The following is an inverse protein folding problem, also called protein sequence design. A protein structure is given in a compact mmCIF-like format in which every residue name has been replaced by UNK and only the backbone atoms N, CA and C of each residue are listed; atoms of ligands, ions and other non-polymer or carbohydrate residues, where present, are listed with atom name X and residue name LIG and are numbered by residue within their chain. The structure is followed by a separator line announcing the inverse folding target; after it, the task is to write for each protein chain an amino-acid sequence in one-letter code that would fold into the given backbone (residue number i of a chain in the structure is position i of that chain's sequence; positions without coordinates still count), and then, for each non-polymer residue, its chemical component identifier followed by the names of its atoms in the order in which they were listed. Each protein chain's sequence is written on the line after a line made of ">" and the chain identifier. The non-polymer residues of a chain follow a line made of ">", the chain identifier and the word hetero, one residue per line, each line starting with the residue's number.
data_IF_952673038148
#
_entry.id   IF_952673038148
#
_cell.length_a   1.000
_cell.length_b   1.000
_cell.length_c   1.000
_cell.angle_alpha   90.00
_cell.angle_beta   90.00
_cell.angle_gamma   90.00
#
_symmetry.space_group_name_H-M   'P 1'
#
loop_
_entity.id
_entity.type
_entity.pdbx_description
1 polymer ?
#
# COMPACT_ATOMS: atom_id res chain seq x y z
N UNK A 1 -7.38 -10.84 2.48
CA UNK A 1 -7.38 -9.68 1.01
C UNK A 1 -7.12 -10.70 0.29
N UNK A 2 -7.96 -10.55 -1.07
CA UNK A 2 -7.86 -11.14 -2.02
C UNK A 2 -6.71 -9.76 -3.20
N UNK A 3 -6.33 -10.84 -4.58
CA UNK A 3 -5.71 -10.14 -5.06
C UNK A 3 -6.08 -8.60 -5.61
N UNK A 4 -6.65 -8.40 -5.79
CA UNK A 4 -7.85 -7.67 -6.68
C UNK A 4 -7.61 -6.61 -5.76
N UNK A 5 -7.81 -6.78 -4.42
CA UNK A 5 -8.45 -5.70 -2.89
C UNK A 5 -7.06 -5.14 -2.56
N UNK A 6 -5.94 -6.34 -2.77
CA UNK A 6 -4.54 -5.77 -2.48
C UNK A 6 -4.21 -4.26 -3.58
N UNK A 7 -4.42 -5.05 -4.98
CA UNK A 7 -4.08 -3.70 -5.80
C UNK A 7 -4.37 -2.03 -5.70
N UNK A 8 -5.69 -2.39 -4.97
CA UNK A 8 -6.45 -1.07 -4.75
C UNK A 8 -6.37 -0.33 -3.69
N UNK A 9 -5.75 -1.01 -3.07
CA UNK A 9 -5.59 -0.94 -1.57
C UNK A 9 -4.04 0.13 -1.72
N UNK A 10 -3.05 -0.83 -2.36
CA UNK A 10 -1.73 -0.46 -2.55
C UNK A 10 -2.06 1.08 -3.77
N UNK A 11 -3.12 1.11 -4.57
CA UNK A 11 -3.02 2.14 -5.15
C UNK A 11 -3.31 3.38 -4.64
N UNK A 12 -4.43 3.59 -3.86
CA UNK A 12 -4.90 4.15 -2.31
C UNK A 12 -3.64 4.70 -1.69
N UNK A 13 -2.80 3.44 -1.15
CA UNK A 13 -1.70 4.26 -0.33
C UNK A 13 -0.49 5.12 -1.33
N UNK A 14 -0.76 4.41 -2.81
CA UNK A 14 0.61 5.78 -3.20
C UNK A 14 -0.50 7.14 -3.39
N UNK A 15 -1.22 7.40 -4.06
CA UNK A 15 -2.14 8.45 -3.86
C UNK A 15 -2.20 9.44 -2.44
N UNK A 16 -2.46 8.44 -1.65
CA UNK A 16 -2.46 9.37 -0.30
C UNK A 16 -1.11 9.44 0.93
N UNK A 17 -0.08 8.95 -0.05
CA UNK A 17 1.47 9.30 0.83
C UNK A 17 1.79 10.76 0.65
N UNK A 18 1.33 11.88 0.00
CA UNK A 18 1.16 13.30 -0.04
C UNK A 18 0.71 13.85 1.53
N UNK A 19 -0.37 13.07 1.62
CA UNK A 19 -1.24 13.43 2.70
C UNK A 19 -0.29 12.86 3.71
N UNK A 20 -0.03 11.86 3.72
CA UNK A 20 0.18 10.77 5.40
C UNK A 20 1.85 11.65 5.44
N UNK A 21 2.34 12.20 4.49
CA UNK A 21 3.48 12.90 5.28
C UNK A 21 3.32 14.45 4.97
N UNK A 22 2.56 14.99 5.08
CA UNK A 22 1.95 16.25 5.51
C UNK A 22 2.17 16.91 4.47
N UNK A 23 2.39 16.62 3.05
CA UNK A 23 3.25 17.47 1.93
C UNK A 23 2.16 18.59 1.88
N UNK A 24 1.04 17.70 1.43
CA UNK A 24 -0.91 18.42 0.72
C UNK A 24 -1.73 17.89 1.92
N UNK A 25 -2.80 18.65 1.89
CA UNK A 25 -3.82 18.66 2.82
C UNK A 25 -5.20 17.52 2.18
N UNK A 26 -5.09 17.68 0.81
CA UNK A 26 -5.91 16.88 -0.20
C UNK A 26 -4.79 16.34 -1.16
N UNK A 27 -4.93 14.92 -1.24
CA UNK A 27 -4.52 14.33 -2.50
C UNK A 27 -4.76 14.51 -3.92
N UNK A 28 -5.82 15.82 -3.80
CA UNK A 28 -5.86 16.54 -5.46
C UNK A 28 -5.15 17.55 -5.61
N UNK A 29 -4.37 17.96 -4.30
CA UNK A 29 -3.62 19.14 -4.48
C UNK A 29 -1.88 18.96 -4.95
N UNK A 30 -1.78 17.66 -4.62
CA UNK A 30 -0.63 17.22 -5.43
C UNK A 30 -0.32 16.73 -6.80
N UNK A 31 -0.08 17.63 -7.56
CA UNK A 31 0.61 17.71 -8.83
C UNK A 31 1.27 16.34 -9.56
N UNK A 32 2.19 16.09 -8.55
CA UNK A 32 3.03 14.66 -9.46
C UNK A 32 2.51 13.40 -8.56
N UNK A 33 1.06 13.70 -9.21
CA UNK A 33 1.01 12.02 -9.31
C UNK A 33 -0.39 11.95 -10.20
N UNK A 34 -0.77 11.08 -10.49
CA UNK A 34 -1.90 10.21 -11.55
C UNK A 34 -3.16 10.63 -10.88
N UNK A 35 -3.74 10.76 -9.43
CA UNK A 35 -4.67 11.22 -8.88
C UNK A 35 -5.77 12.40 -9.61
N UNK A 36 -5.51 13.50 -9.65
CA UNK A 36 -5.90 14.44 -10.52
C UNK A 36 -6.53 14.60 -11.49
N UNK A 37 -5.93 13.25 -12.69
CA UNK A 37 -6.86 12.32 -13.54
C UNK A 37 -7.59 11.21 -13.31
N UNK A 38 -6.87 10.84 -12.93
CA UNK A 38 -8.27 9.62 -12.85
C UNK A 38 -9.33 9.88 -11.87
N UNK A 39 -9.33 11.16 -10.81
CA UNK A 39 -10.04 11.31 -9.76
C UNK A 39 -11.27 12.86 -11.04
N UNK A 40 -10.67 13.02 -12.02
CA UNK A 40 -11.35 13.81 -13.40
C UNK A 40 -11.40 15.35 -12.98
N UNK A 41 -9.85 15.94 -12.66
CA UNK A 41 -9.98 17.32 -11.76
C UNK A 41 -9.46 17.60 -13.39
N UNK A 42 -8.34 16.67 -13.94
CA UNK A 42 -7.22 17.44 -15.01
C UNK A 42 -7.45 16.56 -16.44
N UNK A 43 -7.16 16.75 -17.68
CA UNK A 43 -6.68 15.08 -18.30
C UNK A 43 -5.58 15.61 -19.37
N UNK A 44 -5.14 14.50 -18.75
CA UNK A 44 -3.36 14.48 -19.50
C UNK A 44 -3.68 13.12 -20.82
N UNK A 45 -3.31 13.73 -22.07
CA UNK A 45 -3.08 12.92 -23.12
C UNK A 45 -2.35 11.18 -22.79
N UNK A 46 -3.14 10.37 -22.82
CA UNK A 46 -1.87 9.17 -23.39
C UNK A 46 -2.10 8.34 -22.14
N UNK A 47 -2.68 9.21 -20.47
CA UNK A 47 -2.97 8.51 -19.26
C UNK A 47 -4.14 7.33 -19.17
N UNK A 48 -3.81 6.26 -18.58
CA UNK A 48 -4.76 5.24 -19.03
C UNK A 48 -5.52 5.41 -17.71
N UNK A 49 -6.49 5.71 -17.56
CA UNK A 49 -7.42 5.75 -16.11
C UNK A 49 -8.59 4.74 -16.36
N UNK A 50 -8.62 4.14 -17.34
CA UNK A 50 -9.82 2.88 -17.67
C UNK A 50 -10.23 2.20 -16.78
N UNK A 51 -8.83 1.10 -16.58
CA UNK A 51 -8.38 0.00 -15.67
C UNK A 51 -9.26 0.25 -14.08
N UNK A 52 -8.69 1.45 -13.19
CA UNK A 52 -8.51 2.15 -12.07
C UNK A 52 -10.13 2.12 -11.96
N UNK A 53 -10.86 2.80 -12.72
CA UNK A 53 -12.25 3.24 -12.90
C UNK A 53 -13.23 2.14 -12.95
N UNK A 54 -12.79 1.62 -13.78
CA UNK A 54 -13.87 -0.04 -14.19
C UNK A 54 -13.48 -1.04 -12.83
N UNK A 55 -13.23 -0.42 -12.07
CA UNK A 55 -12.85 -1.49 -10.72
C UNK A 55 -14.15 -1.25 -9.42
N UNK A 56 -14.59 0.33 -9.93
CA UNK A 56 -15.68 1.09 -8.63
C UNK A 56 -17.38 0.55 -9.33
N UNK A 57 -17.35 1.23 -10.92
CA UNK A 57 -18.44 1.07 -12.01
C UNK A 57 -18.39 1.15 -13.36
N UNK A 58 -19.51 0.61 -14.23
CA UNK A 58 -19.27 0.29 -15.47
C UNK A 58 -19.53 1.79 -16.16
N UNK A 59 -20.51 2.35 -15.69
CA UNK A 59 -20.85 3.72 -15.73
C UNK A 59 -19.53 4.49 -15.49
N UNK A 60 -19.00 5.31 -16.09
CA UNK A 60 -18.08 6.61 -15.75
C UNK A 60 -17.94 7.40 -14.53
N UNK A 61 -18.83 8.16 -14.63
CA UNK A 61 -19.49 9.41 -13.59
C UNK A 61 -19.62 8.48 -12.15
N UNK A 62 -20.47 7.37 -12.27
CA UNK A 62 -20.03 6.85 -11.22
C UNK A 62 -19.11 6.37 -10.72
N UNK A 63 -18.53 5.43 -11.53
CA UNK A 63 -16.74 5.13 -10.61
C UNK A 63 -15.99 5.77 -10.18
N UNK A 64 -15.82 7.29 -11.33
CA UNK A 64 -15.44 8.46 -10.59
C UNK A 64 -15.23 9.13 -9.05
N UNK A 65 -16.95 8.84 -8.70
CA UNK A 65 -17.36 9.44 -7.25
C UNK A 65 -16.60 8.48 -6.48
N UNK A 66 -17.25 7.08 -6.91
CA UNK A 66 -16.56 5.68 -6.02
C UNK A 66 -15.00 5.86 -5.38
N UNK A 67 -14.54 6.09 -6.57
CA UNK A 67 -12.76 6.40 -6.64
C UNK A 67 -12.35 7.15 -5.53
N UNK A 68 -13.35 8.65 -5.75
CA UNK A 68 -12.50 9.98 -4.95
C UNK A 68 -13.19 9.55 -3.78
N UNK A 69 -14.09 8.98 -3.50
CA UNK A 69 -14.80 8.21 -2.11
C UNK A 69 -13.61 7.13 -1.26
N UNK A 70 -13.75 6.24 -2.03
CA UNK A 70 -12.55 5.31 -1.75
C UNK A 70 -11.26 6.07 -1.22
N UNK A 71 -10.16 6.49 -2.01
CA UNK A 71 -9.23 7.54 -2.03
C UNK A 71 -9.73 8.15 -0.81
N UNK A 72 -10.76 9.14 -0.55
CA UNK A 72 -10.99 10.07 0.77
C UNK A 72 -11.01 8.81 2.43
N UNK A 73 -11.98 7.99 2.12
CA UNK A 73 -11.48 7.12 3.19
C UNK A 73 -10.88 6.79 3.59
N UNK A 74 -9.53 6.20 2.80
CA UNK A 74 -8.12 6.08 3.50
C UNK A 74 -7.66 6.83 3.90
N UNK A 75 -7.91 8.31 4.18
CA UNK A 75 -7.15 9.74 5.04
C UNK A 75 -6.74 8.98 6.60
N UNK A 76 -8.24 8.90 7.05
CA UNK A 76 -7.93 8.44 8.76
C UNK A 76 -7.15 6.93 8.35
N UNK A 77 -6.97 6.50 7.90
CA UNK A 77 -6.50 4.80 7.64
C UNK A 77 -5.85 4.84 8.14
N UNK A 78 -4.80 3.93 8.84
CA UNK A 78 -3.30 3.37 8.90
C UNK A 78 -2.93 3.04 8.06
N UNK A 79 -1.53 3.95 7.59
CA UNK A 79 -1.09 3.11 6.72
C UNK A 79 -0.65 1.71 6.65
N UNK A 80 -0.62 0.85 5.77
CA UNK A 80 -0.32 -0.43 5.66
C UNK A 80 1.24 -0.35 5.73
N UNK A 81 2.28 0.25 6.24
CA UNK A 81 3.48 0.61 6.04
C UNK A 81 3.58 0.22 7.51
N UNK A 82 2.54 0.32 8.29
CA UNK A 82 2.66 -0.15 10.05
C UNK A 82 2.68 -1.74 10.45
N UNK A 83 2.26 -2.57 9.31
CA UNK A 83 2.59 -3.84 9.34
C UNK A 83 3.91 -4.80 8.81
N UNK A 84 4.52 -3.52 8.17
CA UNK A 84 5.46 -4.27 7.53
C UNK A 84 6.86 -4.67 8.57
N UNK A 85 7.08 -5.98 8.15
CA UNK A 85 8.13 -7.17 8.90
C UNK A 85 9.93 -6.32 8.32
N UNK A 86 10.39 -6.27 9.42
CA UNK A 86 11.74 -5.77 9.14
C UNK A 86 11.90 -4.71 8.00
N UNK A 87 11.06 -4.01 7.67
CA UNK A 87 11.17 -3.36 6.66
C UNK A 87 11.31 -3.46 5.30
N UNK A 88 10.73 -5.11 4.84
CA UNK A 88 11.14 -5.89 3.78
C UNK A 88 9.74 -5.83 3.33
N UNK A 89 8.87 -6.85 4.12
CA UNK A 89 7.44 -7.16 3.30
C UNK A 89 6.30 -6.78 4.62
N UNK A 90 5.51 -6.86 3.40
CA UNK A 90 4.01 -6.71 3.86
C UNK A 90 3.13 -7.79 3.79
N UNK A 91 1.97 -8.39 4.13
CA UNK A 91 1.08 -9.90 3.52
C UNK A 91 0.68 -10.45 5.26
N UNK A 92 -0.14 -11.11 4.32
CA UNK A 92 -0.53 -12.60 5.37
C UNK A 92 0.80 -13.67 5.44
N UNK A 93 0.65 -14.14 7.09
CA UNK A 93 1.00 -15.10 7.42
C UNK A 93 1.87 -16.29 6.25
N UNK A 94 0.85 -17.21 5.13
CA UNK A 94 1.25 -17.89 4.10
C UNK A 94 2.36 -17.35 3.27
N UNK A 95 2.25 -16.19 3.13
CA UNK A 95 3.07 -15.03 2.44
C UNK A 95 4.62 -14.83 3.24
N UNK A 96 4.04 -14.72 4.47
CA UNK A 96 5.52 -14.59 5.39
C UNK A 96 6.22 -15.83 5.39
N UNK A 97 5.64 -16.91 5.77
CA UNK A 97 6.06 -18.27 5.37
C UNK A 97 6.99 -18.46 3.79
N UNK A 98 6.23 -18.55 2.95
CA UNK A 98 6.87 -18.25 1.88
C UNK A 98 8.02 -17.59 1.68
N UNK A 99 8.29 -16.63 2.16
CA UNK A 99 9.24 -15.64 1.71
C UNK A 99 10.62 -15.71 2.40
N UNK A 100 9.91 -16.20 3.88
CA UNK A 100 11.28 -16.29 4.59
C UNK A 100 12.57 -17.02 4.35
N UNK A 101 12.13 -18.07 4.27
CA UNK A 101 13.51 -18.60 2.97
C UNK A 101 14.52 -18.15 2.66
N UNK A 102 13.85 -17.13 1.55
CA UNK A 102 14.37 -16.41 0.94
C UNK A 102 15.56 -15.33 1.18
N UNK A 103 15.32 -14.63 2.89
CA UNK A 103 15.95 -13.81 3.83
C UNK A 103 16.96 -14.60 4.47
N UNK A 104 17.67 -15.55 3.72
CA UNK A 104 19.07 -15.93 4.41
C UNK A 104 20.24 -15.45 4.20
N UNK A 105 20.20 -14.43 3.68
CA UNK A 105 21.64 -13.33 3.60
C UNK A 105 21.71 -12.54 4.74
N UNK A 106 22.98 -12.66 5.53
CA UNK A 106 23.01 -11.95 6.62
C UNK A 106 24.04 -10.80 6.73
N UNK A 107 24.50 -10.43 5.37
CA UNK A 107 25.73 -9.47 5.40
C UNK A 107 25.56 -8.19 6.13
N UNK A 108 26.49 -7.56 6.59
CA UNK A 108 27.13 -6.70 7.45
C UNK A 108 26.65 -5.24 6.41
N UNK A 109 26.34 -5.12 5.44
CA UNK A 109 25.75 -3.45 4.93
C UNK A 109 24.44 -3.64 4.48
N UNK A 110 23.79 -5.19 5.12
CA UNK A 110 22.26 -4.78 5.05
C UNK A 110 22.23 -3.97 6.63
N UNK A 111 21.03 -3.13 6.58
CA UNK A 111 20.46 -2.75 8.05
C UNK A 111 20.19 -3.85 9.07
N UNK A 112 20.65 -3.73 9.98
CA UNK A 112 20.11 -4.59 11.18
C UNK A 112 18.35 -5.38 11.34
N UNK A 113 17.55 -4.06 11.07
CA UNK A 113 16.28 -4.63 11.18
C UNK A 113 16.01 -5.33 9.85
N UNK A 114 16.61 -5.43 8.98
CA UNK A 114 16.55 -5.93 7.75
C UNK A 114 17.04 -7.86 7.74
N UNK A 115 18.33 -7.52 8.14
CA UNK A 115 19.11 -8.84 8.41
C UNK A 115 18.49 -9.41 9.33
N UNK A 116 17.53 -9.86 10.59
CA UNK A 116 16.69 -10.13 11.07
C UNK A 116 15.16 -10.29 10.82
N UNK A 117 14.74 -10.03 9.77
CA UNK A 117 13.36 -9.43 9.29
C UNK A 117 12.49 -10.68 9.65
N UNK A 118 13.29 -11.93 9.54
CA UNK A 118 12.65 -13.75 9.86
C UNK A 118 12.85 -14.17 11.05
N UNK A 119 13.64 -13.47 12.52
CA UNK A 119 14.08 -13.90 13.78
C UNK A 119 12.47 -13.12 14.56
N UNK A 120 11.86 -14.53 14.40
CA UNK A 120 10.52 -14.94 15.83
C UNK A 120 10.89 -13.59 16.86
N UNK A 121 9.69 -13.06 17.56
CA UNK A 121 9.83 -11.73 18.48
C UNK A 121 10.56 -12.68 19.96
N UNK A 122 11.00 -11.89 20.89
CA UNK A 122 10.82 -12.83 22.32
C UNK A 122 9.36 -13.70 22.51
N UNK A 123 8.81 -12.88 22.76
CA UNK A 123 7.22 -13.26 23.22
C UNK A 123 6.91 -14.55 22.29
N UNK A 124 6.78 -14.15 20.89
CA UNK A 124 6.66 -16.17 19.72
C UNK A 124 7.92 -16.95 20.59
N UNK A 125 9.19 -16.58 21.07
CA UNK A 125 9.92 -17.37 21.17
C UNK A 125 10.45 -18.31 22.89
N UNK A 126 9.03 -17.35 23.46
CA UNK A 126 8.97 -17.87 25.11
C UNK A 126 7.31 -19.04 25.09
N UNK A 127 6.69 -18.81 24.03
CA UNK A 127 5.75 -20.04 23.92
C UNK A 127 6.01 -21.22 22.92
N UNK A 128 7.21 -21.25 22.27
CA UNK A 128 7.81 -22.46 21.84
C UNK A 128 7.83 -23.73 22.65
N UNK A 129 8.10 -23.08 24.05
CA UNK A 129 9.01 -23.70 25.27
C UNK A 129 7.77 -23.79 26.57
N UNK A 130 6.55 -23.93 26.37
CA UNK A 130 5.73 -24.56 27.29
C UNK A 130 4.54 -24.92 26.60
#
# INVERSE_FOLDING_TARGET
>A
MDKENYLLELSRYIVLNPVRTDIVKDPKDYQWSSYPVIAGNTKIPGLLTDWILSQFNEEKRKALIQYQAFVRSGIKVASPLKEVKGQLYLGKEDFKKRISPLLKERSKEIPRKQRYANRLSLGDALHIHT
#
